data_IF_862813128644
#
_entry.id   IF_862813128644
#
_cell.length_a   1.000
_cell.length_b   1.000
_cell.length_c   1.000
_cell.angle_alpha   90.00
_cell.angle_beta   90.00
_cell.angle_gamma   90.00
#
_symmetry.space_group_name_H-M   'P 1'
#
loop_
_entity.id
_entity.type
_entity.pdbx_description
1 polymer ?
#
# COMPACT_ATOMS: atom_id res chain seq x y z
N UNK A 1 -7.86 -8.85 -25.17
CA UNK A 1 -7.31 -8.09 -23.45
C UNK A 1 -7.23 -7.20 -23.63
N UNK A 2 -8.26 -6.96 -22.60
CA UNK A 2 -8.62 -5.47 -22.37
C UNK A 2 -7.51 -5.17 -21.11
N UNK A 3 -6.81 -3.88 -21.10
CA UNK A 3 -5.75 -3.84 -19.74
C UNK A 3 -5.86 -2.78 -19.42
N UNK A 4 -6.85 -2.82 -17.86
CA UNK A 4 -7.36 -1.63 -17.28
C UNK A 4 -6.10 -1.38 -15.88
N UNK A 5 -5.91 0.32 -15.88
CA UNK A 5 -5.21 0.54 -14.88
C UNK A 5 -6.04 0.92 -13.66
N UNK A 6 -5.71 0.25 -12.38
CA UNK A 6 -6.54 0.75 -11.15
C UNK A 6 -5.24 1.39 -10.83
N UNK A 7 -5.56 2.45 -10.00
CA UNK A 7 -4.53 3.11 -9.02
C UNK A 7 -5.07 2.65 -7.05
N UNK A 8 -3.99 2.11 -6.74
CA UNK A 8 -3.99 1.66 -5.58
C UNK A 8 -3.37 2.75 -5.08
N UNK A 9 -3.67 3.41 -3.52
CA UNK A 9 -2.60 4.39 -2.78
C UNK A 9 -2.94 3.96 -1.20
N UNK A 10 -1.63 3.94 -0.66
CA UNK A 10 -1.88 3.87 0.94
C UNK A 10 -1.11 5.20 1.39
N UNK A 11 -2.38 5.36 2.08
CA UNK A 11 -2.25 6.79 2.83
C UNK A 11 -1.92 6.53 4.53
N UNK A 12 -0.69 6.55 4.87
CA UNK A 12 0.08 6.08 6.52
C UNK A 12 -0.72 6.77 7.88
N UNK A 13 -1.51 5.93 8.13
CA UNK A 13 -1.55 6.93 9.41
C UNK A 13 -0.83 6.55 10.67
N UNK A 14 -0.46 5.10 11.04
CA UNK A 14 0.90 5.52 12.07
C UNK A 14 1.69 5.01 11.72
N UNK A 15 3.08 4.99 11.52
CA UNK A 15 4.28 4.15 11.52
C UNK A 15 4.70 3.51 12.82
N UNK A 16 4.57 3.62 14.30
CA UNK A 16 5.05 3.46 15.36
C UNK A 16 4.28 1.78 15.66
N UNK A 17 4.66 0.76 15.04
CA UNK A 17 4.39 -0.15 15.67
C UNK A 17 3.33 -0.76 16.32
N UNK A 18 2.16 -1.34 15.97
CA UNK A 18 1.67 -1.60 14.58
C UNK A 18 1.69 -0.62 13.94
N UNK A 19 2.30 -0.41 12.86
CA UNK A 19 2.50 0.72 11.43
C UNK A 19 0.75 0.10 10.73
N UNK A 20 0.20 1.31 10.36
CA UNK A 20 -1.07 1.19 9.85
C UNK A 20 -1.55 2.29 8.69
N UNK A 21 -1.96 1.88 7.46
CA UNK A 21 -1.90 2.59 6.42
C UNK A 21 -3.72 2.27 5.57
N UNK A 22 -4.17 2.93 5.43
CA UNK A 22 -5.60 3.40 4.55
C UNK A 22 -5.12 2.77 3.23
N UNK A 23 -5.90 1.59 2.82
CA UNK A 23 -5.97 1.41 1.33
C UNK A 23 -6.97 2.12 0.32
N UNK A 24 -6.40 2.87 -0.95
CA UNK A 24 -7.85 3.28 -1.25
C UNK A 24 -7.47 2.77 -2.66
N UNK A 25 -8.76 2.05 -3.20
CA UNK A 25 -8.52 2.30 -4.79
C UNK A 25 -9.75 3.17 -5.55
N UNK A 26 -9.15 3.67 -6.67
CA UNK A 26 -9.80 4.62 -7.36
C UNK A 26 -10.71 5.51 -6.37
N UNK A 27 -9.32 5.94 -5.72
CA UNK A 27 -10.16 7.51 -4.52
C UNK A 27 -11.07 7.18 -3.80
N UNK A 28 -11.83 5.55 -3.40
CA UNK A 28 -12.50 4.82 -2.84
C UNK A 28 -11.71 4.25 -1.28
N UNK A 29 -11.70 4.28 -0.02
CA UNK A 29 -11.57 3.40 1.07
C UNK A 29 -12.05 2.32 1.18
N UNK A 30 -11.31 1.26 0.92
CA UNK A 30 -11.46 -0.75 0.87
C UNK A 30 -11.29 -0.59 2.50
N UNK A 31 -10.42 -0.30 3.01
CA UNK A 31 -9.96 -0.78 4.15
C UNK A 31 -8.66 -0.39 4.45
N UNK A 32 -7.84 -1.28 5.31
CA UNK A 32 -6.54 -0.84 6.50
C UNK A 32 -5.61 -1.89 5.86
N UNK A 33 -3.92 -1.47 5.60
CA UNK A 33 -2.95 -2.80 5.97
C UNK A 33 -2.51 -2.59 7.22
N UNK A 34 -2.04 -3.22 8.04
CA UNK A 34 -1.68 -3.41 9.27
C UNK A 34 -0.89 -4.19 9.75
N UNK A 35 0.14 -4.09 10.37
CA UNK A 35 1.60 -5.32 11.02
C UNK A 35 0.89 -5.71 11.82
N UNK A 36 0.96 -7.63 11.61
CA UNK A 36 0.66 -8.78 12.64
C UNK A 36 0.92 -8.20 13.69
N UNK A 37 0.42 -9.29 14.63
CA UNK A 37 1.18 -9.23 15.66
C UNK A 37 2.07 -10.76 16.15
N UNK A 38 2.94 -11.01 16.60
CA UNK A 38 4.21 -11.64 16.91
C UNK A 38 3.97 -12.84 16.52
N UNK A 39 3.01 -13.76 16.69
CA UNK A 39 2.73 -14.73 16.86
C UNK A 39 2.76 -14.94 14.94
N UNK A 40 1.87 -14.09 13.91
CA UNK A 40 2.04 -14.57 12.68
C UNK A 40 3.32 -13.64 12.11
N UNK A 41 3.74 -12.66 12.37
CA UNK A 41 4.75 -12.09 11.61
C UNK A 41 5.68 -12.27 10.83
N UNK A 42 6.24 -13.40 11.46
CA UNK A 42 7.33 -14.20 10.65
C UNK A 42 6.91 -14.38 9.05
N UNK A 43 5.71 -15.17 8.74
CA UNK A 43 5.06 -15.78 8.16
C UNK A 43 4.23 -14.87 6.88
N UNK A 44 3.01 -14.00 7.67
CA UNK A 44 2.05 -13.29 7.45
C UNK A 44 2.33 -11.78 8.18
N UNK A 45 3.17 -11.16 7.95
CA UNK A 45 3.48 -9.51 8.71
C UNK A 45 2.20 -8.69 8.43
N UNK A 46 1.93 -8.89 7.34
CA UNK A 46 0.56 -8.17 7.00
C UNK A 46 -0.59 -8.49 7.01
N UNK A 47 -1.61 -7.39 7.69
CA UNK A 47 -3.08 -8.04 7.81
C UNK A 47 -3.31 -7.13 7.11
N UNK A 48 -4.90 -7.58 6.40
CA UNK A 48 -6.05 -6.73 5.82
C UNK A 48 -7.35 -6.56 6.80
N UNK A 49 -7.67 -5.55 7.00
CA UNK A 49 -9.12 -5.04 7.67
C UNK A 49 -10.17 -4.58 7.16
N UNK A 50 -11.03 -4.81 6.23
CA UNK A 50 -11.78 -4.46 5.19
C UNK A 50 -12.65 -3.09 6.49
N UNK A 51 -13.56 -2.13 5.35
CA UNK A 51 -13.88 -0.63 5.91
C UNK A 51 -15.20 -1.38 6.75
N UNK A 52 -15.64 -2.12 6.73
CA UNK A 52 -16.43 -2.74 7.56
C UNK A 52 -15.78 -3.50 9.07
N UNK A 53 -14.66 -3.07 9.30
CA UNK A 53 -13.92 -4.10 10.43
C UNK A 53 -13.83 -5.33 10.26
N UNK A 54 -14.09 -6.41 9.40
CA UNK A 54 -14.44 -7.26 9.17
C UNK A 54 -12.50 -7.94 8.93
N UNK A 55 -11.99 -8.82 9.63
CA UNK A 55 -10.66 -9.46 9.16
C UNK A 55 -10.74 -10.06 7.48
N UNK A 56 -9.76 -9.40 6.91
CA UNK A 56 -9.85 -10.41 5.36
C UNK A 56 -9.23 -11.17 5.32
N UNK A 57 -8.07 -11.21 5.80
CA UNK A 57 -7.04 -12.52 5.72
C UNK A 57 -5.24 -11.67 5.99
N UNK A 58 -4.22 -12.16 6.19
CA UNK A 58 -2.99 -12.47 6.46
C UNK A 58 -1.99 -12.39 5.18
N UNK A 59 -1.09 -12.00 4.88
CA UNK A 59 -0.30 -11.97 4.06
C UNK A 59 1.32 -12.01 4.18
N UNK A 60 2.34 -12.58 3.39
CA UNK A 60 3.78 -12.27 3.39
C UNK A 60 4.48 -11.13 2.97
N UNK A 61 3.47 -10.25 2.38
CA UNK A 61 4.00 -9.12 2.02
C UNK A 61 2.80 -8.31 1.60
N UNK A 62 3.23 -6.68 1.46
CA UNK A 62 2.57 -5.35 1.03
C UNK A 62 1.79 -6.05 0.00
N UNK A 63 2.39 -6.51 -1.68
CA UNK A 63 1.93 -6.63 -2.89
C UNK A 63 0.71 -7.48 -2.64
N UNK A 64 1.05 -8.71 -1.64
CA UNK A 64 -0.32 -9.64 -1.80
C UNK A 64 -1.20 -9.59 -1.03
N UNK A 65 -0.83 -8.70 -0.15
CA UNK A 65 -2.08 -8.39 0.57
C UNK A 65 -3.22 -6.98 -0.54
N UNK A 66 -2.28 -6.64 -0.98
CA UNK A 66 -2.91 -5.22 -1.70
C UNK A 66 -3.40 -5.80 -3.21
N UNK A 67 -3.09 -6.41 -3.84
CA UNK A 67 -3.70 -7.69 -5.02
C UNK A 67 -4.70 -8.31 -4.39
N UNK A 68 -4.55 -8.81 -3.32
CA UNK A 68 -5.44 -9.99 -2.91
C UNK A 68 -6.78 -8.98 -2.50
N UNK A 69 -7.11 -7.66 -1.96
CA UNK A 69 -7.60 -6.59 -1.44
C UNK A 69 -8.13 -6.08 -2.96
N UNK A 70 -7.50 -6.11 -4.06
CA UNK A 70 -8.28 -5.11 -5.01
C UNK A 70 -8.72 -6.14 -5.76
N UNK A 71 -8.69 -8.04 -5.83
CA UNK A 71 -9.61 -8.44 -6.89
C UNK A 71 -10.94 -8.41 -5.79
N UNK A 72 -11.02 -8.48 -4.49
CA UNK A 72 -12.07 -8.56 -3.66
C UNK A 72 -13.13 -7.85 -3.83
N UNK A 73 -12.24 -6.14 -3.63
CA UNK A 73 -13.32 -4.95 -4.34
C UNK A 73 -13.78 -5.01 -5.62
N UNK A 74 -12.94 -5.37 -6.83
CA UNK A 74 -12.79 -5.21 -8.20
C UNK A 74 -13.79 -6.54 -8.44
N UNK A 75 -14.36 -7.55 -7.58
CA UNK A 75 -15.30 -8.79 -7.93
C UNK A 75 -14.94 -9.66 -9.05
N UNK A 76 -13.39 -9.16 -9.62
CA UNK A 76 -13.17 -10.02 -10.75
C UNK A 76 -11.75 -11.13 -10.58
N UNK A 77 -11.66 -11.61 -11.67
CA UNK A 77 -10.59 -13.12 -11.80
C UNK A 77 -9.21 -12.36 -12.48
N UNK A 78 -9.31 -11.08 -12.93
CA UNK A 78 -7.93 -10.25 -13.12
C UNK A 78 -6.89 -10.47 -12.55
N UNK A 79 -5.89 -10.52 -14.33
CA UNK A 79 -4.61 -10.69 -13.44
C UNK A 79 -3.75 -9.58 -12.62
N UNK A 80 -3.49 -9.42 -11.66
CA UNK A 80 -2.98 -8.30 -10.89
C UNK A 80 -1.40 -7.97 -11.07
N UNK A 81 -1.04 -6.93 -12.03
CA UNK A 81 0.59 -6.51 -12.59
C UNK A 81 0.52 -5.49 -11.60
N UNK A 82 1.70 -5.17 -10.69
CA UNK A 82 2.43 -4.44 -10.16
C UNK A 82 3.39 -3.35 -10.74
N UNK A 83 3.03 -2.22 -11.33
CA UNK A 83 3.81 -1.32 -12.35
C UNK A 83 5.25 -0.98 -11.60
N UNK A 84 5.36 -0.99 -9.98
CA UNK A 84 6.22 -1.02 -9.07
C UNK A 84 7.01 -2.11 -8.67
N UNK A 85 8.14 -2.32 -8.82
CA UNK A 85 9.18 -3.70 -8.18
C UNK A 85 9.35 -3.41 -6.85
N UNK A 86 9.24 -2.16 -6.25
CA UNK A 86 9.67 -1.75 -5.11
C UNK A 86 8.77 -2.49 -3.61
N UNK A 87 7.02 -2.79 -3.68
CA UNK A 87 6.41 -3.22 -2.83
C UNK A 87 6.95 -4.58 -1.81
N UNK A 88 7.90 -5.36 -2.54
CA UNK A 88 8.50 -6.76 -1.78
C UNK A 88 9.08 -6.01 -0.17
N UNK A 89 8.74 -5.36 0.20
CA UNK A 89 9.46 -5.09 1.62
C UNK A 89 7.97 -4.59 2.56
N UNK A 90 8.42 -4.93 3.83
CA UNK A 90 7.41 -5.09 4.61
C UNK A 90 6.51 -3.56 5.29
N UNK A 91 5.09 -3.61 5.48
CA UNK A 91 4.81 -2.39 5.62
C UNK A 91 5.50 -1.01 5.71
N UNK A 92 6.14 -1.13 6.74
CA UNK A 92 6.89 -0.07 7.30
C UNK A 92 8.14 0.10 6.91
N UNK A 93 8.64 -0.23 5.87
CA UNK A 93 9.97 -0.20 4.92
C UNK A 93 9.02 -0.07 3.86
N UNK A 94 7.82 -0.20 2.79
CA UNK A 94 7.31 0.18 2.21
C UNK A 94 6.42 1.69 2.56
N UNK A 95 6.37 1.55 3.86
CA UNK A 95 5.97 3.85 4.30
C UNK A 95 7.06 4.46 3.79
N UNK A 96 7.86 3.90 4.71
CA UNK A 96 9.63 4.90 5.30
C UNK A 96 9.61 5.09 3.51
N UNK A 97 10.28 4.00 2.58
CA UNK A 97 10.37 4.31 1.52
C UNK A 97 9.30 5.47 0.21
N UNK A 98 8.18 5.30 0.57
CA UNK A 98 7.17 5.88 -0.01
C UNK A 98 7.19 7.65 0.60
N UNK A 99 7.17 7.30 1.92
CA UNK A 99 7.77 8.92 2.45
C UNK A 99 8.81 9.41 1.74
N UNK A 100 10.32 9.27 2.40
CA UNK A 100 11.29 8.91 1.43
C UNK A 100 11.41 9.83 -0.31
N UNK A 101 10.62 8.78 -0.94
CA UNK A 101 10.39 9.50 -2.61
C UNK A 101 9.29 10.72 -2.63
N UNK A 102 8.44 11.14 -1.50
CA UNK A 102 8.18 12.09 -1.80
C UNK A 102 8.71 13.47 -1.36
N UNK A 103 9.78 12.95 -0.41
CA UNK A 103 10.59 14.49 -0.12
C UNK A 103 11.35 14.69 -0.88
N UNK A 104 12.11 13.39 -1.39
CA UNK A 104 12.90 13.67 -2.48
C UNK A 104 12.38 15.04 -4.28
N UNK A 105 10.57 14.08 -4.68
CA UNK A 105 9.83 15.14 -5.43
C UNK A 105 9.58 16.11 -5.24
N UNK A 106 9.75 16.26 -3.85
CA UNK A 106 8.99 17.92 -3.14
C UNK A 106 10.13 18.76 -3.21
N UNK A 107 11.52 18.51 -3.14
CA UNK A 107 13.10 18.99 -2.87
C UNK A 107 13.05 19.74 -4.34
N UNK A 108 12.99 18.39 -5.16
CA UNK A 108 13.22 18.62 -6.70
C UNK A 108 12.10 19.80 -7.42
N UNK A 109 11.14 19.83 -7.07
CA UNK A 109 10.07 20.90 -7.45
C UNK A 109 10.46 22.30 -7.40
N UNK A 110 11.21 22.39 -5.99
CA UNK A 110 11.13 23.43 -5.00
C UNK A 110 12.87 24.31 -5.79
N UNK A 111 13.56 23.10 -6.18
CA UNK A 111 14.86 23.45 -6.81
C UNK A 111 15.11 23.98 -8.26
N UNK A 112 13.70 23.48 -9.28
CA UNK A 112 13.47 23.72 -10.34
C UNK A 112 12.48 25.45 -10.30
N UNK A 113 11.86 25.71 -9.51
CA UNK A 113 11.11 26.97 -9.67
C UNK A 113 11.81 27.73 -9.09
N UNK A 114 13.16 27.65 -7.84
CA UNK A 114 14.16 28.94 -7.70
C UNK A 114 15.37 29.04 -9.04
N UNK A 115 15.37 28.07 -9.83
CA UNK A 115 16.46 28.22 -10.89
C UNK A 115 15.71 28.92 -12.18
N UNK A 116 14.33 28.96 -11.72
CA UNK A 116 13.32 30.00 -13.27
C UNK A 116 13.09 31.08 -12.88
N UNK A 117 13.79 31.96 -11.46
CA UNK A 117 13.49 33.56 -10.96
C UNK A 117 14.99 33.94 -10.91
#
# INVERSE_FOLDING_TARGET
MEIKTINVRLSTINTTYPAVAEIYINDELVGYICENREDNRDKEPQSIILSDGKHFGDFCCVEHAVKAVTRHHCGDNGLYMSADAGLKTGLLAAIVLALAGQNNAEQQNSLNEKILH
#
